data_IF_310677641607
#
_entry.id   IF_310677641607
#
_cell.length_a   1.000
_cell.length_b   1.000
_cell.length_c   1.000
_cell.angle_alpha   90.00
_cell.angle_beta   90.00
_cell.angle_gamma   90.00
#
_symmetry.space_group_name_H-M   'P 1'
#
loop_
_entity.id
_entity.type
_entity.pdbx_description
1 polymer ?
#
# COMPACT_ATOMS: atom_id res chain seq x y z
N UNK A 1 11.14 -3.38 -5.02
CA UNK A 1 11.59 -5.20 -4.76
C UNK A 1 10.58 -6.21 -4.98
N UNK A 2 10.69 -6.91 -5.55
CA UNK A 2 9.54 -7.36 -6.65
C UNK A 2 9.06 -9.03 -5.72
N UNK A 3 7.91 -8.91 -5.04
CA UNK A 3 7.67 -10.29 -4.48
C UNK A 3 6.71 -11.00 -5.30
N UNK A 4 6.81 -12.01 -5.20
CA UNK A 4 6.42 -12.83 -5.67
C UNK A 4 5.02 -14.31 -4.71
N UNK A 5 5.52 -14.35 -3.75
CA UNK A 5 5.51 -15.05 -2.64
C UNK A 5 3.92 -14.30 -1.87
N UNK A 6 2.79 -14.91 -2.10
CA UNK A 6 1.73 -14.39 -1.16
C UNK A 6 1.81 -14.46 0.30
N UNK A 7 2.73 -15.12 0.53
CA UNK A 7 2.61 -15.55 2.40
C UNK A 7 3.97 -14.49 2.65
N UNK A 8 4.98 -14.36 1.81
CA UNK A 8 5.96 -13.63 1.93
C UNK A 8 5.34 -11.54 2.30
N UNK A 9 4.13 -11.40 0.81
CA UNK A 9 3.59 -10.24 1.07
C UNK A 9 2.73 -9.98 2.06
N UNK A 10 2.25 -11.26 2.46
CA UNK A 10 0.95 -10.71 3.97
C UNK A 10 1.79 -10.85 4.73
N UNK A 11 3.25 -11.34 5.17
CA UNK A 11 3.79 -11.22 6.24
C UNK A 11 4.53 -9.51 6.40
N UNK A 12 4.68 -9.03 4.55
CA UNK A 12 5.16 -7.25 4.87
C UNK A 12 3.73 -6.42 5.03
N UNK A 13 2.81 -6.86 4.87
CA UNK A 13 1.38 -5.95 4.81
C UNK A 13 1.53 -6.24 6.44
N UNK A 14 1.03 -7.37 7.40
CA UNK A 14 0.67 -7.26 8.67
C UNK A 14 2.14 -6.70 9.47
N UNK A 15 3.20 -6.49 9.63
CA UNK A 15 4.11 -5.61 10.13
C UNK A 15 4.25 -4.28 9.45
N UNK A 16 3.28 -3.77 8.48
CA UNK A 16 3.33 -2.30 8.33
C UNK A 16 1.66 -1.83 8.19
N UNK A 17 1.89 -0.98 9.50
CA UNK A 17 0.33 -0.77 9.68
C UNK A 17 -0.38 0.40 8.74
N UNK A 18 0.65 1.10 7.41
CA UNK A 18 -0.05 1.74 6.38
C UNK A 18 0.03 0.99 5.19
N UNK A 19 0.15 -0.38 5.40
CA UNK A 19 0.22 -1.01 4.14
C UNK A 19 -1.66 -2.11 4.40
N UNK A 20 -2.33 -1.46 3.65
CA UNK A 20 -3.76 -2.51 3.52
C UNK A 20 -3.49 -3.22 2.17
N UNK A 21 -4.38 -4.12 2.08
CA UNK A 21 -4.98 -4.82 1.01
C UNK A 21 -6.56 -4.36 0.72
N UNK A 22 -6.02 -4.25 -1.34
CA UNK A 22 -7.38 -3.73 -2.30
C UNK A 22 -7.12 -4.83 -2.79
N UNK A 23 -8.40 -5.78 -2.58
CA UNK A 23 -7.93 -6.95 -3.78
C UNK A 23 -6.76 -7.52 -3.32
N UNK A 24 -6.46 -7.52 -4.91
CA UNK A 24 -4.83 -8.14 -4.97
C UNK A 24 -3.56 -7.61 -4.82
N UNK A 25 -4.02 -6.05 -5.04
CA UNK A 25 -3.03 -5.34 -4.81
C UNK A 25 -2.76 -4.38 -3.28
N UNK A 26 -1.64 -3.85 -3.29
CA UNK A 26 -1.28 -3.00 -2.21
C UNK A 26 -1.53 -1.79 -1.86
N UNK A 27 -2.32 -1.11 -0.97
CA UNK A 27 -2.26 0.09 -1.22
C UNK A 27 -1.69 0.77 0.01
N UNK A 28 -0.44 1.75 0.43
CA UNK A 28 0.70 2.48 0.98
C UNK A 28 -0.55 3.41 1.23
N UNK A 29 -1.18 3.19 2.49
CA UNK A 29 -2.34 5.00 3.07
C UNK A 29 -1.43 5.59 4.52
N UNK A 30 -1.03 6.73 3.77
CA UNK A 30 -0.26 7.51 4.68
C UNK A 30 -1.20 8.78 5.24
N UNK A 31 -1.93 8.65 6.43
CA UNK A 31 -2.59 9.73 6.99
C UNK A 31 -2.25 11.30 7.01
N UNK A 32 -2.96 11.95 6.35
CA UNK A 32 -2.59 13.44 5.89
C UNK A 32 -3.83 14.44 5.55
N UNK A 33 -3.82 15.18 6.49
CA UNK A 33 -5.05 16.64 5.68
C UNK A 33 -4.66 17.16 4.72
N UNK A 34 -3.19 17.35 4.19
CA UNK A 34 -3.48 16.90 2.64
C UNK A 34 -3.77 16.31 1.54
N UNK A 35 -3.99 14.85 1.89
CA UNK A 35 -4.83 14.27 1.18
C UNK A 35 -6.28 14.45 0.87
N UNK A 36 -6.60 16.03 1.04
CA UNK A 36 -7.68 16.64 0.61
C UNK A 36 -7.62 17.19 -0.90
N UNK A 37 -6.35 17.69 -1.15
CA UNK A 37 -6.15 17.96 -2.23
C UNK A 37 -4.97 17.37 -3.15
N UNK A 38 -4.86 16.54 -2.49
CA UNK A 38 -3.74 14.99 -3.40
C UNK A 38 -4.67 14.74 -4.46
N UNK A 39 -3.72 14.56 -5.50
CA UNK A 39 -4.60 13.70 -6.65
C UNK A 39 -4.85 12.31 -6.23
N UNK A 40 -3.78 11.59 -5.49
CA UNK A 40 -3.79 10.14 -4.95
C UNK A 40 -4.69 10.31 -3.54
N UNK A 41 -5.10 11.37 -3.30
CA UNK A 41 -5.81 11.83 -1.61
C UNK A 41 -7.27 10.16 -2.21
N UNK A 42 -7.58 10.11 -0.97
CA UNK A 42 -8.73 8.73 -0.61
C UNK A 42 -9.27 9.58 1.06
N UNK A 43 -10.40 9.06 0.90
CA UNK A 43 -10.79 9.45 2.01
C UNK A 43 -11.44 8.17 2.85
N UNK A 44 -11.19 7.79 3.70
CA UNK A 44 -11.43 6.43 4.54
C UNK A 44 -11.56 6.68 6.13
N UNK A 45 -12.80 6.12 6.31
CA UNK A 45 -13.59 6.62 7.72
C UNK A 45 -13.41 7.36 8.19
N UNK A 46 -13.95 8.76 7.28
CA UNK A 46 -14.06 10.12 7.47
C UNK A 46 -12.56 10.74 7.18
N UNK A 47 -11.28 10.18 7.55
CA UNK A 47 -10.09 10.44 7.83
C UNK A 47 -9.64 11.00 6.35
N UNK A 48 -8.55 11.73 5.91
CA UNK A 48 -7.79 12.06 4.68
C UNK A 48 -6.01 10.66 4.54
N UNK A 49 -6.25 10.58 3.53
CA UNK A 49 -5.05 9.84 3.68
C UNK A 49 -4.45 10.17 1.89
N UNK A 50 -3.17 9.71 1.48
CA UNK A 50 -2.41 9.98 0.47
C UNK A 50 -2.16 8.57 0.33
N UNK A 51 -2.53 8.53 -1.23
CA UNK A 51 -2.62 6.29 -1.05
C UNK A 51 -1.80 6.38 -2.47
N UNK A 52 -0.94 5.14 -2.08
CA UNK A 52 0.18 4.50 -3.26
C UNK A 52 -0.15 3.54 -3.32
N UNK A 53 -0.79 2.72 -4.89
CA UNK A 53 -1.29 1.50 -4.89
C UNK A 53 -0.17 0.79 -5.63
N UNK A 54 0.54 -0.35 -5.42
CA UNK A 54 1.25 -1.43 -5.69
C UNK A 54 0.58 -2.74 -6.51
N UNK A 55 0.13 -2.24 -7.85
CA UNK A 55 -1.03 -3.50 -8.53
C UNK A 55 0.47 -5.21 -8.54
N UNK A 56 -0.47 -5.73 -8.50
CA UNK A 56 0.10 -7.20 -8.71
C UNK A 56 0.32 -7.04 -10.10
N UNK A 57 1.27 -7.65 -10.62
CA UNK A 57 1.52 -7.82 -11.91
C UNK A 57 1.60 -9.07 -12.11
N UNK A 58 2.35 -9.58 -13.82
CA UNK A 58 2.91 -10.88 -14.06
C UNK A 58 4.31 -11.24 -13.68
N UNK A 59 4.88 -10.26 -12.97
CA UNK A 59 6.09 -10.41 -12.35
C UNK A 59 6.33 -10.15 -10.86
N UNK A 60 5.08 -9.96 -10.22
CA UNK A 60 4.89 -9.89 -8.53
C UNK A 60 4.35 -8.97 -8.34
N UNK A 61 3.89 -8.03 -6.89
CA UNK A 61 4.20 -6.63 -6.75
C UNK A 61 5.85 -6.22 -6.56
N UNK A 62 5.57 -4.77 -7.11
CA UNK A 62 6.87 -4.32 -6.88
C UNK A 62 7.05 -2.99 -5.74
N UNK A 63 7.34 -3.11 -4.53
CA UNK A 63 7.20 -2.39 -3.30
C UNK A 63 8.72 -1.79 -2.92
N UNK A 64 8.60 -0.57 -2.41
CA UNK A 64 9.93 0.11 -2.28
C UNK A 64 10.89 -0.97 -1.26
N UNK A 65 12.04 -0.58 -1.15
CA UNK A 65 13.22 -1.21 -0.30
C UNK A 65 12.90 -0.58 0.77
N UNK A 66 11.99 0.24 1.47
CA UNK A 66 11.55 0.39 2.40
C UNK A 66 10.89 -0.48 3.65
N UNK A 67 10.19 -1.65 2.89
CA UNK A 67 9.45 -2.38 3.17
C UNK A 67 10.25 -3.89 3.39
N UNK A 68 11.17 -3.83 2.69
CA UNK A 68 12.38 -4.85 3.12
C UNK A 68 12.25 -5.23 4.15
N UNK A 69 12.51 -6.58 4.94
CA UNK A 69 12.96 -7.02 6.39
C UNK A 69 13.93 -7.33 6.07
#
# INVERSE_FOLDING_TARGET
MIIKDLNQMEKIVSKNKNLNWVGWDIADRRRTEAGRTAINGVRVDGQWYVQTIYPLTSNGWDLPNKYRM
#
